data_IF_435168367373
#
_entry.id   IF_435168367373
#
_cell.length_a   1.000
_cell.length_b   1.000
_cell.length_c   1.000
_cell.angle_alpha   90.00
_cell.angle_beta   90.00
_cell.angle_gamma   90.00
#
_symmetry.space_group_name_H-M   'P 1'
#
loop_
_entity.id
_entity.type
_entity.pdbx_description
1 polymer ?
#
# COMPACT_ATOMS: atom_id res chain seq x y z
N UNK A 1 12.35 -4.64 -19.33
CA UNK A 1 10.83 -5.50 -19.15
C UNK A 1 9.58 -4.88 -20.23
N UNK A 2 9.28 -5.31 -21.52
CA UNK A 2 8.66 -4.78 -22.29
C UNK A 2 7.20 -5.58 -22.11
N UNK A 3 6.73 -5.40 -20.95
CA UNK A 3 5.24 -5.70 -20.27
C UNK A 3 4.61 -4.57 -20.51
N UNK A 4 3.96 -4.17 -21.57
CA UNK A 4 2.83 -2.96 -21.77
C UNK A 4 2.13 -2.60 -20.76
N UNK A 5 1.54 -3.66 -19.74
CA UNK A 5 0.91 -3.31 -18.78
C UNK A 5 1.78 -2.89 -17.31
N UNK A 6 2.65 -3.06 -17.63
CA UNK A 6 3.69 -2.97 -16.04
C UNK A 6 3.56 -4.10 -15.16
N UNK A 7 2.85 -5.05 -15.52
CA UNK A 7 2.46 -6.46 -14.40
C UNK A 7 3.65 -6.91 -13.96
N UNK A 8 4.29 -6.97 -14.75
CA UNK A 8 5.84 -8.17 -14.48
C UNK A 8 7.32 -7.15 -14.48
N UNK A 9 6.42 -6.16 -14.03
CA UNK A 9 7.69 -4.97 -13.59
C UNK A 9 8.13 -5.28 -11.98
N UNK A 10 9.33 -6.00 -12.16
CA UNK A 10 10.38 -6.01 -10.85
C UNK A 10 10.79 -4.47 -10.25
N UNK A 11 10.59 -4.23 -8.88
CA UNK A 11 10.73 -3.14 -8.64
C UNK A 11 11.34 -3.67 -6.87
N UNK A 12 12.64 -3.34 -6.81
CA UNK A 12 13.40 -3.01 -5.56
C UNK A 12 14.61 -2.49 -5.42
N UNK A 13 15.24 -2.61 -4.12
CA UNK A 13 16.74 -2.32 -4.19
C UNK A 13 17.49 -2.15 -5.19
N UNK A 14 18.16 -1.61 -6.38
CA UNK A 14 18.71 -1.80 -7.23
C UNK A 14 18.20 -1.70 -8.37
N UNK A 15 16.18 -2.08 -8.45
CA UNK A 15 15.50 -1.80 -9.87
C UNK A 15 14.62 -0.92 -9.40
N UNK A 16 14.79 0.45 -9.80
CA UNK A 16 14.00 1.95 -9.73
C UNK A 16 13.32 2.19 -11.05
N UNK A 17 12.09 2.59 -10.54
CA UNK A 17 11.47 3.33 -11.85
C UNK A 17 11.28 4.95 -11.26
N UNK A 18 11.49 5.87 -12.80
CA UNK A 18 11.82 6.81 -12.64
C UNK A 18 11.05 8.24 -11.96
N UNK A 19 11.38 8.76 -11.12
CA UNK A 19 10.55 9.49 -10.23
C UNK A 19 9.32 10.15 -10.87
N UNK A 20 9.32 10.60 -12.01
CA UNK A 20 8.13 10.88 -12.66
C UNK A 20 7.24 9.69 -13.49
N UNK A 21 7.53 8.53 -13.14
CA UNK A 21 6.55 7.41 -13.54
C UNK A 21 5.21 7.59 -12.46
N UNK A 22 4.20 7.18 -13.14
CA UNK A 22 2.41 6.95 -12.64
C UNK A 22 2.32 6.27 -13.36
N UNK A 23 1.53 5.20 -12.60
CA UNK A 23 0.65 4.64 -13.73
C UNK A 23 -0.21 4.67 -14.25
N UNK A 24 -0.81 3.95 -15.43
CA UNK A 24 -2.24 4.30 -15.78
C UNK A 24 -2.90 3.77 -15.32
N UNK A 25 -4.20 4.71 -16.08
CA UNK A 25 -5.52 4.26 -15.27
C UNK A 25 -5.52 4.12 -13.84
N UNK A 26 -5.11 5.02 -12.86
CA UNK A 26 -5.54 5.03 -11.04
C UNK A 26 -6.56 5.16 -11.13
N UNK A 27 -7.35 4.64 -10.26
CA UNK A 27 -8.55 4.41 -10.13
C UNK A 27 -8.91 4.76 -8.64
N UNK A 28 -10.04 5.20 -7.43
CA UNK A 28 -10.36 5.00 -6.58
C UNK A 28 -10.93 3.90 -5.99
N UNK A 29 -10.72 3.09 -5.22
CA UNK A 29 -11.10 1.61 -4.69
C UNK A 29 -12.43 2.02 -3.86
N UNK A 30 -13.71 1.54 -4.08
CA UNK A 30 -14.24 1.77 -3.30
C UNK A 30 -14.54 0.96 -2.55
N UNK A 31 -13.61 0.52 -1.44
CA UNK A 31 -13.92 0.16 0.28
C UNK A 31 -13.35 1.36 1.31
N UNK A 32 -13.69 1.21 2.40
CA UNK A 32 -13.17 1.93 3.54
C UNK A 32 -11.85 2.28 3.20
N UNK A 33 -11.29 3.36 3.96
CA UNK A 33 -10.07 4.05 3.97
C UNK A 33 -10.29 4.16 5.56
N UNK A 34 -8.65 3.96 5.82
CA UNK A 34 -8.33 3.78 7.53
C UNK A 34 -8.20 5.23 7.81
N UNK A 35 -7.60 6.44 7.16
CA UNK A 35 -7.18 7.27 7.15
C UNK A 35 -8.21 8.26 6.01
N UNK A 36 -8.22 9.85 6.31
CA UNK A 36 -8.79 10.43 5.91
C UNK A 36 -8.20 11.37 4.43
N UNK A 37 -6.54 10.72 4.10
CA UNK A 37 -5.56 11.54 3.49
C UNK A 37 -6.26 11.02 1.81
N UNK A 38 -7.18 10.58 2.18
CA UNK A 38 -7.29 9.79 0.14
C UNK A 38 -6.69 8.66 -0.43
N UNK A 39 -6.20 8.46 -0.11
CA UNK A 39 -4.99 7.87 -0.61
C UNK A 39 -5.61 6.15 -0.27
N UNK A 40 -6.26 5.95 -1.60
CA UNK A 40 -7.28 5.09 -1.93
C UNK A 40 -7.15 4.54 -3.50
N UNK A 41 -6.24 4.98 -3.98
CA UNK A 41 -5.84 5.04 -5.47
C UNK A 41 -5.16 3.71 -5.52
N UNK A 42 -5.35 2.57 -6.68
CA UNK A 42 -4.75 1.64 -7.64
C UNK A 42 -5.05 1.40 -8.93
N UNK A 43 -4.41 1.04 -9.63
CA UNK A 43 -4.59 0.85 -11.16
C UNK A 43 -6.01 0.31 -11.21
N UNK A 44 -7.12 0.09 -12.38
CA UNK A 44 -7.89 0.37 -12.48
C UNK A 44 -8.18 -1.87 -11.90
N UNK A 45 -7.45 -2.38 -12.65
CA UNK A 45 -7.15 -3.89 -12.51
C UNK A 45 -7.28 -4.49 -11.29
N UNK A 46 -6.00 -3.55 -10.50
CA UNK A 46 -6.04 -3.99 -9.19
C UNK A 46 -7.11 -3.73 -8.13
N UNK A 47 -8.04 -2.43 -8.49
CA UNK A 47 -8.78 -2.31 -7.95
C UNK A 47 -9.50 -2.46 -7.78
N UNK A 48 -10.39 -3.17 -9.27
CA UNK A 48 -11.35 -4.64 -9.01
C UNK A 48 -11.36 -5.66 -8.40
N UNK A 49 -9.94 -6.22 -8.46
CA UNK A 49 -9.62 -7.14 -7.69
C UNK A 49 -9.61 -6.93 -6.36
N UNK A 50 -9.34 -5.66 -5.41
CA UNK A 50 -9.67 -5.25 -4.46
C UNK A 50 -11.29 -5.44 -3.89
N UNK A 51 -11.89 -4.67 -4.71
CA UNK A 51 -12.96 -4.47 -4.73
C UNK A 51 -13.80 -5.95 -4.30
N UNK A 52 -13.23 -6.99 -5.30
CA UNK A 52 -13.98 -8.35 -5.36
C UNK A 52 -13.61 -8.71 -3.94
N UNK A 53 -12.43 -8.78 -3.58
CA UNK A 53 -11.96 -9.78 -2.38
C UNK A 53 -12.28 -8.86 -1.14
N UNK A 54 -12.90 -7.50 -0.98
CA UNK A 54 -13.39 -7.01 -0.25
C UNK A 54 -14.99 -7.74 0.28
N UNK A 55 -16.18 -7.81 -1.49
CA UNK A 55 -16.67 -8.55 -0.94
C UNK A 55 -17.08 -9.42 -0.40
N UNK A 56 -16.14 -10.59 -0.49
CA UNK A 56 -15.91 -12.02 -0.11
C UNK A 56 -15.44 -11.66 1.52
N UNK A 57 -14.68 -11.26 1.76
CA UNK A 57 -14.68 -10.72 2.68
C UNK A 57 -15.63 -10.11 3.68
N UNK A 58 -16.41 -9.08 3.31
CA UNK A 58 -17.83 -8.77 4.41
C UNK A 58 -18.61 -9.84 4.03
N UNK A 59 -18.72 -10.78 3.21
CA UNK A 59 -19.40 -11.67 3.50
C UNK A 59 -19.46 -12.33 4.73
N UNK A 60 -18.33 -12.89 5.31
CA UNK A 60 -17.76 -13.61 6.24
C UNK A 60 -17.79 -12.61 7.45
N UNK A 61 -18.12 -11.45 7.40
CA UNK A 61 -18.25 -10.63 8.30
C UNK A 61 -16.94 -9.75 8.80
N UNK A 62 -15.77 -9.97 7.81
CA UNK A 62 -14.46 -8.52 7.75
C UNK A 62 -14.74 -7.67 7.00
N UNK A 63 -14.35 -6.75 7.68
CA UNK A 63 -14.65 -5.35 7.28
C UNK A 63 -13.20 -5.04 7.12
N UNK A 64 -12.88 -4.72 5.82
CA UNK A 64 -11.22 -4.42 5.08
C UNK A 64 -11.51 -2.81 4.83
N UNK A 65 -10.34 -2.48 5.27
CA UNK A 65 -9.77 -1.04 5.33
C UNK A 65 -8.77 -0.37 4.49
N UNK A 66 -8.35 0.26 3.79
CA UNK A 66 -7.42 0.92 3.01
C UNK A 66 -6.54 1.62 3.89
N UNK A 67 -5.49 1.14 4.61
CA UNK A 67 -4.17 1.70 5.31
C UNK A 67 -3.56 2.69 4.16
N UNK A 68 -3.06 2.23 3.16
CA UNK A 68 -2.15 2.75 1.97
C UNK A 68 -2.35 1.85 0.93
N UNK A 69 -2.61 3.27 -0.42
CA UNK A 69 -2.99 2.26 -1.89
C UNK A 69 -1.36 3.15 -2.62
N UNK A 70 -1.12 3.48 -3.40
CA UNK A 70 -0.94 4.20 -4.83
C UNK A 70 0.22 5.24 -3.98
N UNK A 71 1.25 5.50 -3.85
CA UNK A 71 2.21 6.35 -3.61
C UNK A 71 3.11 6.84 -4.49
N UNK A 72 2.68 8.03 -4.73
CA UNK A 72 4.10 8.64 -5.84
C UNK A 72 5.54 8.85 -5.23
N UNK A 73 6.30 8.56 -6.02
CA UNK A 73 8.03 8.76 -5.64
C UNK A 73 7.95 10.24 -4.32
N UNK A 74 7.33 11.28 -4.82
CA UNK A 74 7.70 12.31 -3.85
C UNK A 74 6.60 11.66 -2.26
N UNK A 75 5.82 11.24 -2.24
CA UNK A 75 5.68 10.90 -1.08
C UNK A 75 6.24 9.73 -0.45
N UNK A 76 6.68 8.82 -1.18
CA UNK A 76 7.88 7.73 -0.40
C UNK A 76 9.00 8.26 -0.37
N UNK A 77 9.45 9.55 -0.64
CA UNK A 77 10.27 10.01 -0.29
C UNK A 77 10.43 10.83 0.82
N UNK A 78 9.11 11.75 1.71
CA UNK A 78 8.80 12.04 3.11
C UNK A 78 8.82 10.78 3.44
N UNK A 79 8.10 9.82 3.13
CA UNK A 79 8.17 8.78 4.35
C UNK A 79 9.53 8.24 5.02
N UNK A 80 10.25 8.19 3.50
CA UNK A 80 11.52 7.67 3.57
C UNK A 80 12.67 8.17 5.03
N UNK A 81 12.93 10.01 4.52
CA UNK A 81 13.29 10.46 4.97
C UNK A 81 12.28 10.71 6.53
N UNK A 82 11.20 10.99 7.31
CA UNK A 82 11.00 11.14 8.36
C UNK A 82 11.36 9.81 9.09
N UNK A 83 11.30 8.27 8.35
CA UNK A 83 12.00 7.04 8.85
C UNK A 83 13.49 7.32 9.25
N UNK A 84 14.11 7.99 8.44
CA UNK A 84 15.89 8.30 8.63
C UNK A 84 15.79 9.01 9.92
N UNK A 85 15.17 10.33 9.93
CA UNK A 85 15.08 11.05 11.41
C UNK A 85 14.66 10.21 12.66
N UNK A 86 13.38 9.08 12.38
CA UNK A 86 13.14 8.80 13.68
C UNK A 86 14.07 7.26 14.18
N UNK A 87 14.20 6.38 13.54
CA UNK A 87 15.21 5.52 13.65
C UNK A 87 16.57 5.71 12.97
N UNK A 88 17.31 6.37 12.33
CA UNK A 88 18.41 6.39 12.03
C UNK A 88 18.78 5.41 11.14
N UNK A 89 19.56 5.45 9.77
CA UNK A 89 20.39 5.10 8.48
C UNK A 89 19.72 4.00 8.48
N UNK A 90 20.59 3.13 9.39
CA UNK A 90 20.74 1.50 9.27
C UNK A 90 19.36 0.39 9.87
N UNK A 91 18.65 1.48 10.30
CA UNK A 91 17.39 0.98 10.83
C UNK A 91 15.90 1.22 9.66
N UNK A 92 16.27 2.14 8.78
CA UNK A 92 14.88 2.51 8.74
C UNK A 92 15.21 2.43 7.22
N UNK A 93 16.82 2.10 6.12
CA UNK A 93 16.28 1.23 5.24
C UNK A 93 16.52 -0.42 5.25
N UNK A 94 15.91 -0.61 6.14
CA UNK A 94 15.40 -2.17 6.81
C UNK A 94 14.01 -2.12 6.54
N UNK A 95 13.28 -1.21 6.79
CA UNK A 95 11.72 -0.76 7.27
C UNK A 95 11.33 0.03 6.09
N UNK A 96 11.77 0.45 5.60
CA UNK A 96 10.94 1.38 4.20
C UNK A 96 12.09 1.12 3.32
N UNK A 97 11.23 1.21 1.56
CA UNK A 97 12.08 1.13 0.88
C UNK A 97 12.19 2.51 0.38
N UNK A 98 13.55 2.42 -0.71
CA UNK A 98 13.66 4.18 -1.29
C UNK A 98 13.00 4.16 -1.88
N UNK A 99 12.80 5.36 -2.68
CA UNK A 99 12.24 5.93 -3.25
C UNK A 99 12.18 5.84 -4.87
N UNK A 100 11.60 6.06 -5.23
CA UNK A 100 11.68 4.61 -6.79
C UNK A 100 11.56 3.27 -6.58
N UNK A 101 11.87 2.61 -5.61
CA UNK A 101 12.08 0.85 -5.38
C UNK A 101 10.65 0.31 -4.45
N UNK A 102 9.72 1.29 -4.35
CA UNK A 102 8.95 1.07 -3.13
C UNK A 102 7.20 0.30 -4.58
N UNK A 103 7.14 -0.77 -3.91
CA UNK A 103 6.05 -1.50 -5.13
C UNK A 103 4.51 -0.74 -4.75
N UNK A 104 4.58 0.32 -4.07
CA UNK A 104 3.37 0.98 -4.08
C UNK A 104 3.34 2.20 -5.06
N UNK A 105 4.51 2.63 -5.80
CA UNK A 105 4.61 3.72 -6.97
C UNK A 105 3.73 2.74 -8.29
N UNK A 106 3.93 1.53 -8.32
CA UNK A 106 3.43 0.74 -9.11
C UNK A 106 1.64 0.59 -9.32
N UNK A 107 1.35 1.19 -8.54
CA UNK A 107 -0.44 0.97 -8.60
C UNK A 107 -0.73 -0.25 -8.28
N UNK A 108 -0.25 -1.33 -7.95
CA UNK A 108 -0.21 -2.55 -7.87
C UNK A 108 -0.60 -3.25 -6.55
N UNK A 109 0.12 -2.50 -5.47
CA UNK A 109 0.30 -3.15 -3.76
C UNK A 109 -0.71 -1.86 -2.88
N UNK A 110 -1.18 -2.37 -1.86
CA UNK A 110 -2.00 -1.91 -1.04
C UNK A 110 -1.58 -2.54 0.36
N UNK A 111 -1.80 -1.75 1.45
CA UNK A 111 -1.54 -1.89 2.85
C UNK A 111 -3.40 -2.27 3.39
N UNK A 112 -3.49 -2.96 3.51
CA UNK A 112 -4.98 -3.27 4.61
C UNK A 112 -4.99 -3.90 5.94
N UNK A 113 -5.89 -3.33 6.35
CA UNK A 113 -6.26 -3.60 7.89
C UNK A 113 -7.58 -3.44 8.07
N UNK A 114 -8.33 -3.99 8.92
CA UNK A 114 -9.90 -3.80 9.17
C UNK A 114 -10.76 -3.35 9.94
N UNK A 115 -11.74 -3.13 10.15
CA UNK A 115 -12.41 -2.03 10.74
C UNK A 115 -12.04 -2.88 12.51
N UNK A 116 -12.32 -3.76 12.85
CA UNK A 116 -11.95 -4.06 13.90
C UNK A 116 -11.06 -3.61 14.34
N UNK A 117 -9.57 -4.19 13.83
CA UNK A 117 -8.30 -3.37 14.35
C UNK A 117 -8.42 -1.83 14.66
N UNK A 118 -9.24 -1.05 13.59
CA UNK A 118 -9.60 0.35 13.90
C UNK A 118 -10.55 0.41 15.13
N UNK A 119 -11.14 0.11 15.48
CA UNK A 119 -11.79 0.06 16.21
C UNK A 119 -11.56 -0.67 17.78
N UNK A 120 -10.32 -0.81 17.53
CA UNK A 120 -9.34 -1.51 19.15
C UNK A 120 -10.26 -2.79 19.72
N UNK A 121 -11.10 -3.21 18.65
CA UNK A 121 -11.60 -4.92 19.37
C UNK A 121 -10.47 -6.02 19.30
N UNK A 122 -9.49 -5.89 18.69
CA UNK A 122 -8.62 -6.86 19.05
C UNK A 122 -6.83 -5.99 19.42
N UNK A 123 -7.20 -5.03 19.94
CA UNK A 123 -5.74 -4.63 20.91
C UNK A 123 -6.07 -5.42 21.92
N UNK A 124 -6.14 -6.79 22.44
CA UNK A 124 -5.99 -7.33 23.36
C UNK A 124 -5.84 -8.22 22.99
N UNK A 125 -5.42 -9.02 21.97
CA UNK A 125 -5.55 -10.18 21.58
C UNK A 125 -4.50 -10.51 20.50
N UNK A 126 -3.29 -9.23 20.14
CA UNK A 126 -1.95 -9.60 20.50
C UNK A 126 -1.68 -8.13 19.34
N UNK A 127 -0.50 -8.03 19.11
CA UNK A 127 -0.04 -6.67 17.85
C UNK A 127 0.05 -7.54 16.98
N UNK A 128 0.10 -8.53 16.86
CA UNK A 128 0.21 -8.76 15.28
C UNK A 128 -1.21 -8.67 14.55
N UNK A 129 -2.34 -8.26 15.31
CA UNK A 129 -3.30 -7.65 14.78
C UNK A 129 -3.66 -6.45 13.95
N UNK A 130 -2.58 -5.68 14.88
CA UNK A 130 -2.82 -4.08 14.32
C UNK A 130 -1.87 -3.98 13.19
N UNK A 131 -1.36 -4.97 12.01
CA UNK A 131 -0.22 -4.87 11.26
C UNK A 131 -1.38 -4.45 10.03
N UNK A 132 -1.13 -3.59 8.94
CA UNK A 132 -1.41 -3.57 8.09
C UNK A 132 -1.27 -5.08 7.30
N UNK A 133 -2.17 -5.19 6.55
CA UNK A 133 -2.05 -6.74 5.12
C UNK A 133 -1.53 -5.79 4.03
N UNK A 134 -0.41 -6.36 3.57
CA UNK A 134 0.12 -6.12 2.07
C UNK A 134 -0.46 -7.31 1.67
N UNK A 135 -0.94 -6.57 0.18
CA UNK A 135 -1.73 -7.67 -0.88
C UNK A 135 -0.94 -7.01 -2.19
N UNK A 136 -0.86 -7.96 -2.94
CA UNK A 136 -0.08 -7.19 -4.34
C UNK A 136 -1.23 -8.15 -5.43
#
# INVERSE_FOLDING_TARGET
LDDPKHLLLMIKRGFYVPKTYVPENLTAVQIPVAHNDGNNLMRKDAADALESMYKDAKKQGLILAINSAYRPYNEQQQVYDEYMVTYGVQTAVKLVAEPGCSEHQLGLSVDLTSQSVMDGTYAVFGQQMNRAISVM
#
